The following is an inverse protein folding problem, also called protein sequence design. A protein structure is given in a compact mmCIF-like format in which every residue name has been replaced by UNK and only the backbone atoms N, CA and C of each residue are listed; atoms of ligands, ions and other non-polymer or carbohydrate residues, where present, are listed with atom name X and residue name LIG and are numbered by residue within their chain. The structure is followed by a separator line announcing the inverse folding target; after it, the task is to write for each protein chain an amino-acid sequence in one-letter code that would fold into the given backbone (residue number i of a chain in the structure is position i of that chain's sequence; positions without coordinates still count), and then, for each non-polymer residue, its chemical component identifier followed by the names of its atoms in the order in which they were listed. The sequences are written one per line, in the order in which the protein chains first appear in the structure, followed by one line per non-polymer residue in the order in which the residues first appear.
data_IF_614589425989
#
_entry.id   IF_614589425989
#
_cell.length_a   1.000
_cell.length_b   1.000
_cell.length_c   1.000
_cell.angle_alpha   90.00
_cell.angle_beta   90.00
_cell.angle_gamma   90.00
#
_symmetry.space_group_name_H-M   'P 1'
#
loop_
_entity.id
_entity.type
_entity.pdbx_description
1 polymer ?
#
# COMPACT_ATOMS: atom_id res chain seq x y z
N UNK A 1 15.25 8.74 0.21
CA UNK A 1 14.23 8.21 0.80
C UNK A 1 14.89 6.56 0.82
N UNK A 2 14.04 6.57 1.94
CA UNK A 2 14.46 4.96 2.61
C UNK A 2 13.72 4.10 1.08
N UNK A 3 14.23 3.08 0.60
CA UNK A 3 13.60 1.59 -0.47
C UNK A 3 11.99 1.61 0.16
N UNK A 4 12.32 0.99 1.44
CA UNK A 4 11.32 0.66 2.07
C UNK A 4 10.03 1.95 2.14
N UNK A 5 10.27 3.02 2.06
CA UNK A 5 8.88 4.07 2.27
C UNK A 5 8.49 4.47 0.66
N UNK A 6 9.88 3.99 -0.39
CA UNK A 6 9.41 4.14 -1.84
C UNK A 6 8.06 3.74 -2.03
N UNK A 7 8.25 2.13 -2.03
CA UNK A 7 7.52 0.86 -1.99
C UNK A 7 6.15 1.21 -1.15
N UNK A 8 6.42 1.62 -0.51
CA UNK A 8 4.93 2.13 0.79
C UNK A 8 4.10 2.71 -0.44
N UNK A 9 4.83 3.94 -0.64
CA UNK A 9 4.37 5.08 -1.34
C UNK A 9 4.05 4.55 -3.11
N UNK A 10 4.34 4.06 -3.54
CA UNK A 10 3.85 2.50 -4.43
C UNK A 10 2.90 2.00 -4.20
N UNK A 11 3.00 0.91 -3.40
CA UNK A 11 1.38 0.74 -3.06
C UNK A 11 0.21 1.15 -2.36
N UNK A 12 0.95 2.47 -1.63
CA UNK A 12 -0.53 3.58 -1.24
C UNK A 12 -1.13 4.02 -2.63
N UNK A 13 -0.19 4.62 -3.25
CA UNK A 13 -1.01 5.27 -4.39
C UNK A 13 -1.22 4.03 -5.54
N UNK A 14 -0.90 2.90 -5.91
CA UNK A 14 -1.67 2.08 -6.87
C UNK A 14 -2.75 1.33 -6.31
N UNK A 15 -3.16 1.27 -4.80
CA UNK A 15 -4.46 0.87 -4.31
C UNK A 15 -5.29 1.75 -4.24
N UNK A 16 -5.09 3.26 -3.71
CA UNK A 16 -6.00 4.47 -4.13
C UNK A 16 -6.59 4.60 -5.73
N UNK A 17 -5.40 4.15 -6.98
CA UNK A 17 -5.69 4.35 -7.94
C UNK A 17 -6.49 3.31 -9.08
N UNK A 18 -5.72 2.05 -8.12
CA UNK A 18 -7.10 1.07 -8.35
C UNK A 18 -8.55 0.75 -7.60
N UNK A 19 -8.70 1.85 -7.14
CA UNK A 19 -9.88 1.88 -6.24
C UNK A 19 -10.13 0.83 -5.19
N UNK A 20 -8.83 0.45 -4.84
CA UNK A 20 -9.14 -0.89 -4.15
C UNK A 20 -9.14 -0.37 -2.55
N UNK A 21 -10.22 -0.53 -1.91
CA UNK A 21 -10.01 -0.27 -0.46
C UNK A 21 -9.29 -1.46 0.31
N UNK A 22 -9.15 -2.47 -0.06
CA UNK A 22 -8.85 -3.71 0.91
C UNK A 22 -7.91 -4.47 -0.27
N UNK A 23 -6.84 -4.98 -0.33
CA UNK A 23 -6.40 -6.30 -0.82
C UNK A 23 -5.50 -7.14 -0.37
N UNK A 24 -5.00 -8.47 -0.53
CA UNK A 24 -4.07 -9.08 -0.26
C UNK A 24 -3.50 -8.88 -0.88
N UNK A 25 -1.73 -9.63 -0.65
CA UNK A 25 -0.48 -9.44 -1.39
C UNK A 25 -0.48 -9.65 -2.53
N UNK A 26 -1.30 -10.66 -2.82
CA UNK A 26 -1.11 -11.39 -4.50
C UNK A 26 -2.33 -10.20 -5.27
N UNK A 27 -3.06 -9.10 -4.50
CA UNK A 27 -3.43 -7.97 -5.30
C UNK A 27 -2.54 -6.85 -5.45
N UNK A 28 -2.13 -6.15 -4.48
CA UNK A 28 -0.94 -5.39 -4.42
C UNK A 28 0.34 -6.01 -5.27
N UNK A 29 0.58 -7.12 -5.40
CA UNK A 29 2.06 -6.97 -6.70
C UNK A 29 1.22 -7.31 -7.38
N UNK A 30 -0.11 -7.02 -8.11
CA UNK A 30 -0.43 -7.06 -9.20
C UNK A 30 -0.44 -5.98 -9.92
N UNK A 31 -0.88 -4.79 -8.57
CA UNK A 31 -1.16 -3.32 -8.86
C UNK A 31 0.36 -3.11 -8.78
N UNK A 32 1.55 -2.98 -7.95
CA UNK A 32 2.56 -2.56 -8.36
C UNK A 32 3.95 -3.16 -8.65
N UNK A 33 3.91 -4.65 -9.17
CA UNK A 33 4.59 -5.48 -10.01
C UNK A 33 6.05 -5.48 -8.26
N UNK A 34 5.43 -5.20 -7.47
CA UNK A 34 6.62 -5.57 -6.61
C UNK A 34 6.62 -7.35 -6.05
N UNK A 35 8.25 -7.57 -5.88
CA UNK A 35 8.17 -8.55 -4.82
C UNK A 35 7.86 -9.01 -4.07
N UNK A 36 7.60 -10.26 -3.24
CA UNK A 36 7.26 -10.60 -1.86
C UNK A 36 7.51 -10.10 -0.92
N UNK A 37 9.01 -9.96 -0.77
CA UNK A 37 9.88 -9.41 -0.17
C UNK A 37 9.36 -7.73 0.18
N UNK A 38 9.51 -7.02 -0.96
CA UNK A 38 9.56 -5.30 -0.75
C UNK A 38 8.33 -5.42 -0.73
N UNK A 39 6.99 -6.12 -0.71
CA UNK A 39 5.75 -5.69 -0.25
C UNK A 39 5.74 -6.01 1.56
N UNK A 40 5.83 -7.29 2.01
CA UNK A 40 6.22 -7.41 3.07
C UNK A 40 7.14 -6.62 3.82
N UNK A 41 8.37 -5.89 3.15
CA UNK A 41 8.99 -4.53 3.21
C UNK A 41 8.28 -3.21 3.95
N UNK A 42 7.52 -3.40 2.86
CA UNK A 42 7.01 -1.95 2.70
C UNK A 42 5.31 -1.73 2.87
N UNK A 43 4.61 -2.74 3.59
CA UNK A 43 3.37 -2.63 3.95
C UNK A 43 3.89 -2.04 6.00
N UNK A 44 4.27 -2.92 6.91
CA UNK A 44 4.55 -2.23 7.90
C UNK A 44 4.92 -0.50 7.79
N UNK A 45 5.67 -0.29 7.00
CA UNK A 45 5.57 1.44 7.02
C UNK A 45 4.48 2.45 6.67
N UNK A 46 3.50 1.78 6.06
CA UNK A 46 2.07 2.11 5.61
C UNK A 46 1.31 2.42 7.22
N UNK A 47 1.68 0.95 7.65
CA UNK A 47 1.22 0.81 8.94
C UNK A 47 1.40 1.66 10.45
N UNK A 48 2.73 2.05 10.42
CA UNK A 48 3.33 2.65 10.96
C UNK A 48 2.90 4.04 11.18
N UNK A 49 2.64 4.80 9.44
CA UNK A 49 2.31 5.70 9.53
C UNK A 49 0.61 5.90 9.49
N UNK A 50 -0.22 5.16 10.10
CA UNK A 50 -1.76 4.94 9.85
C UNK A 50 -2.24 5.10 8.28
N UNK A 51 -1.52 5.14 7.57
CA UNK A 51 -2.41 5.08 6.01
C UNK A 51 -3.22 3.80 5.90
N UNK A 52 -2.49 2.96 6.57
CA UNK A 52 -3.57 1.76 6.26
C UNK A 52 -3.78 0.78 7.36
N UNK A 53 -4.58 -0.10 7.90
CA UNK A 53 -4.48 -1.02 8.41
C UNK A 53 -4.20 -2.57 7.94
N UNK A 54 -3.53 -3.49 8.79
CA UNK A 54 -3.05 -4.76 8.56
C UNK A 54 -4.12 -5.86 9.20
N UNK A 55 -4.43 -6.86 8.51
CA UNK A 55 -5.01 -7.85 9.42
C UNK A 55 -3.72 -9.01 9.59
N UNK A 56 -3.71 -9.64 9.94
CA UNK A 56 -2.41 -10.47 10.21
C UNK A 56 -3.25 -11.96 9.92
N UNK A 57 -1.70 -12.14 9.24
CA UNK A 57 -1.55 -13.85 8.60
C UNK A 57 -1.52 -14.93 9.69
N UNK A 58 -2.61 -16.00 9.30
CA UNK A 58 -2.94 -17.12 10.15
C UNK A 58 -1.35 -17.91 9.80
N UNK A 59 -0.84 -18.07 8.60
CA UNK A 59 0.20 -18.75 8.13
C UNK A 59 1.07 -17.73 7.11
N UNK A 60 2.43 -18.10 7.51
CA UNK A 60 3.23 -17.31 6.81
C UNK A 60 3.85 -18.25 5.50
N UNK A 61 3.45 -17.66 4.62
CA UNK A 61 4.10 -18.80 3.28
C UNK A 61 4.55 -17.64 2.34
N UNK A 62 3.85 -16.69 1.96
CA UNK A 62 4.31 -15.57 1.00
C UNK A 62 4.04 -14.03 1.60
N UNK A 63 3.14 -13.85 2.36
CA UNK A 63 2.92 -12.97 2.95
C UNK A 63 2.78 -12.60 4.63
N UNK A 64 3.26 -11.37 5.07
CA UNK A 64 3.19 -11.44 6.74
C UNK A 64 1.43 -10.84 6.86
N UNK A 65 1.12 -10.47 5.88
CA UNK A 65 -0.48 -10.19 6.81
C UNK A 65 -1.15 -10.72 5.41
N UNK A 66 -2.73 -11.05 6.16
CA UNK A 66 -3.89 -11.62 5.12
C UNK A 66 -4.71 -10.37 4.41
N UNK A 67 -4.46 -9.14 4.79
CA UNK A 67 -4.74 -8.71 3.60
C UNK A 67 -4.92 -6.82 4.64
N UNK A 68 -4.42 -6.20 3.89
CA UNK A 68 -4.42 -4.35 3.82
C UNK A 68 -5.63 -3.96 3.63
N UNK A 69 -6.21 -2.63 4.24
CA UNK A 69 -7.41 -2.25 4.30
C UNK A 69 -6.89 -0.38 3.85
N UNK A 70 -7.07 0.06 3.45
CA UNK A 70 -6.48 2.04 3.72
C UNK A 70 -7.19 2.68 4.41
N UNK A 71 -6.53 3.22 5.35
CA UNK A 71 -7.15 4.53 6.46
C UNK A 71 -7.74 5.33 5.82
N UNK A 72 -8.78 5.96 6.19
CA UNK A 72 -9.52 7.35 5.73
C UNK A 72 -7.79 8.35 5.30
N UNK A 73 -6.95 8.20 6.50
CA UNK A 73 -5.81 8.90 6.31
C UNK A 73 -5.27 8.22 5.36
N UNK A 74 -4.86 7.19 4.70
CA UNK A 74 -4.31 7.04 3.21
C UNK A 74 -4.54 7.47 2.23
N UNK A 75 -6.10 7.98 2.10
CA UNK A 75 -6.92 8.47 0.95
C UNK A 75 -6.45 10.09 1.06
N UNK A 76 -5.87 10.62 2.45
CA UNK A 76 -6.31 12.25 2.27
C UNK A 76 -4.58 12.78 2.34
N UNK A 77 -3.53 11.75 2.73
CA UNK A 77 -2.12 11.45 2.02
C UNK A 77 -1.79 11.36 1.08
N UNK A 78 -2.36 10.33 0.23
CA UNK A 78 -2.71 10.25 -1.25
C UNK A 78 -2.95 11.80 -1.87
N UNK A 79 -3.79 12.01 -1.44
CA UNK A 79 -4.78 14.01 -1.90
C UNK A 79 -3.67 14.75 -1.85
N UNK A 80 -2.92 14.71 -0.69
CA UNK A 80 -2.24 15.89 -0.46
C UNK A 80 -1.00 15.42 -1.15
N UNK A 81 -0.19 14.40 -1.51
CA UNK A 81 1.14 14.35 -2.23
C UNK A 81 1.28 13.62 -3.04
N UNK A 82 -0.14 12.81 -3.76
CA UNK A 82 -0.20 12.15 -5.12
C UNK A 82 -0.91 12.60 -5.96
N UNK A 83 -1.91 13.15 -5.62
CA UNK A 83 -4.00 13.95 -6.21
C UNK A 83 -3.66 14.69 -6.77
N UNK A 84 -2.28 15.49 -6.79
CA UNK A 84 -1.86 16.86 -7.02
C UNK A 84 -1.30 16.68 -8.84
N UNK A 85 -2.26 15.87 -9.74
CA UNK A 85 -1.78 15.62 -10.63
C UNK A 85 -3.04 16.64 -11.25
N UNK A 86 -3.26 17.78 -11.37
CA UNK A 86 -4.22 18.83 -11.69
C UNK A 86 -4.61 17.55 -13.29
N UNK A 87 -5.87 17.62 -14.02
CA UNK A 87 -5.96 17.29 -15.38
C UNK A 87 -5.22 18.87 -15.77
N UNK A 88 -4.39 18.03 -17.02
CA UNK A 88 -3.77 18.72 -17.71
C UNK A 88 -3.90 17.59 -18.81
N UNK A 89 -4.42 17.47 -20.00
CA UNK A 89 -5.40 18.59 -20.99
C UNK A 89 -6.69 17.85 -21.31
#
# INVERSE_FOLDING_TARGET
MDPNQENAMLILKAMVEGSRRRGNGDVIKRLTNLSFDEINSAVPCLEDMGLVQTFPGRKKLRYDFFNVTLAPAGYQYYHDHFGKIAVIE
#
